data_IF_323583838711
#
_entry.id   IF_323583838711
#
_cell.length_a   1.000
_cell.length_b   1.000
_cell.length_c   1.000
_cell.angle_alpha   90.00
_cell.angle_beta   90.00
_cell.angle_gamma   90.00
#
_symmetry.space_group_name_H-M   'P 1'
#
loop_
_entity.id
_entity.type
_entity.pdbx_description
1 polymer ?
#
# COMPACT_ATOMS: atom_id res chain seq x y z
N UNK A 1 38.88 6.95 4.21
CA UNK A 1 38.03 5.93 2.88
C UNK A 1 36.54 6.87 2.63
N UNK A 2 36.45 7.20 1.37
CA UNK A 2 35.79 8.03 0.76
C UNK A 2 34.72 6.87 0.51
N UNK A 3 33.08 7.10 1.03
CA UNK A 3 31.75 6.13 0.21
C UNK A 3 31.29 6.86 -0.74
N UNK A 4 31.11 6.06 -1.83
CA UNK A 4 30.46 6.66 -3.16
C UNK A 4 28.93 6.29 -2.34
N UNK A 5 28.10 7.60 -2.27
CA UNK A 5 26.29 7.90 -1.92
C UNK A 5 25.94 7.83 -3.50
N UNK A 6 25.76 6.17 -3.53
CA UNK A 6 24.59 6.22 -4.72
C UNK A 6 23.25 6.19 -4.71
N UNK A 7 22.83 7.87 -4.49
CA UNK A 7 21.69 7.82 -4.46
C UNK A 7 20.62 7.93 -5.73
N UNK A 8 19.71 6.73 -6.47
CA UNK A 8 18.81 6.22 -6.84
C UNK A 8 17.84 7.27 -7.22
N UNK A 9 18.50 8.45 -7.76
CA UNK A 9 17.20 9.18 -8.14
C UNK A 9 16.55 9.07 -9.37
N UNK A 10 15.02 8.53 -8.56
CA UNK A 10 13.78 8.07 -9.26
C UNK A 10 13.66 9.75 -10.35
N UNK A 11 13.58 9.42 -11.62
CA UNK A 11 13.65 10.57 -11.71
C UNK A 11 11.67 10.77 -12.09
N UNK A 12 11.54 11.07 -10.90
CA UNK A 12 10.06 11.59 -11.35
C UNK A 12 10.34 13.07 -11.82
N UNK A 13 9.61 13.51 -13.15
CA UNK A 13 10.14 14.84 -13.54
C UNK A 13 9.20 15.51 -13.02
N UNK A 14 9.99 16.71 -11.87
CA UNK A 14 9.99 17.64 -11.58
C UNK A 14 9.53 18.72 -12.41
N UNK A 15 8.80 19.19 -13.66
CA UNK A 15 9.07 19.68 -14.83
C UNK A 15 7.19 19.78 -15.29
N UNK A 16 6.76 21.03 -14.65
CA UNK A 16 5.85 21.46 -14.65
C UNK A 16 4.54 21.31 -15.88
N UNK A 17 4.24 20.15 -15.89
CA UNK A 17 3.03 19.84 -16.88
C UNK A 17 1.82 20.38 -15.32
N UNK A 18 1.42 21.45 -16.01
CA UNK A 18 -0.35 21.46 -15.62
C UNK A 18 -0.59 20.13 -15.94
N UNK A 19 -2.00 19.63 -14.89
CA UNK A 19 -2.08 18.24 -14.85
C UNK A 19 -3.02 18.35 -16.22
N UNK A 20 -2.77 17.38 -17.20
CA UNK A 20 -3.68 17.25 -18.52
C UNK A 20 -5.24 17.05 -17.82
N UNK A 21 -5.15 16.64 -16.69
CA UNK A 21 -6.87 16.35 -16.37
C UNK A 21 -6.77 17.63 -14.92
N UNK A 22 -8.54 17.59 -15.15
CA UNK A 22 -8.48 18.55 -13.87
C UNK A 22 -9.55 18.49 -12.74
N UNK A 23 -9.51 16.44 -12.68
CA UNK A 23 -9.88 15.64 -11.46
C UNK A 23 -9.17 14.28 -12.06
N UNK A 24 -9.44 13.65 -10.69
CA UNK A 24 -8.98 11.87 -11.51
C UNK A 24 -9.05 10.95 -9.87
N UNK A 25 -8.61 10.01 -9.84
CA UNK A 25 -8.86 9.25 -8.63
C UNK A 25 -7.13 8.36 -8.93
N UNK A 26 -7.00 8.15 -7.90
CA UNK A 26 -5.59 7.45 -7.38
C UNK A 26 -5.60 6.34 -6.69
N UNK A 27 -4.69 5.17 -6.73
CA UNK A 27 -4.36 4.54 -5.19
C UNK A 27 -2.79 4.79 -5.34
N UNK A 28 -2.05 4.83 -4.21
CA UNK A 28 -1.41 5.24 -3.82
C UNK A 28 -0.80 5.06 -2.09
N UNK A 29 1.12 5.05 -1.59
CA UNK A 29 0.90 5.27 -0.74
C UNK A 29 1.17 6.55 0.24
N UNK A 30 0.18 6.56 0.93
CA UNK A 30 0.22 8.20 1.65
C UNK A 30 2.14 8.08 2.48
N UNK A 31 3.19 9.42 1.77
CA UNK A 31 4.35 8.84 2.32
C UNK A 31 4.45 10.22 3.23
N UNK A 32 3.58 11.10 3.09
CA UNK A 32 4.19 12.52 4.21
C UNK A 32 2.38 13.45 4.55
N UNK A 33 2.53 14.06 5.41
CA UNK A 33 1.78 14.98 5.82
C UNK A 33 2.22 15.65 6.63
N UNK A 34 1.04 17.36 6.65
CA UNK A 34 1.32 18.06 7.73
C UNK A 34 0.28 18.39 7.92
N UNK A 35 0.09 19.65 8.92
CA UNK A 35 -1.12 20.40 9.15
C UNK A 35 -2.60 20.50 8.19
N UNK A 36 -2.03 20.84 6.86
CA UNK A 36 -2.93 20.72 5.59
C UNK A 36 -3.08 20.68 4.43
N UNK A 37 -1.83 19.54 4.08
CA UNK A 37 -1.76 19.27 3.14
C UNK A 37 -1.26 17.43 3.38
N UNK A 38 -1.28 17.07 2.23
CA UNK A 38 -1.14 15.20 2.01
C UNK A 38 0.02 14.90 0.70
N UNK A 39 1.17 13.96 1.25
CA UNK A 39 1.64 13.89 -0.26
C UNK A 39 1.38 12.28 -0.11
N UNK A 40 1.07 11.80 -1.75
CA UNK A 40 0.98 10.53 -2.26
C UNK A 40 1.65 10.60 -3.08
N UNK A 41 2.51 9.01 -2.76
CA UNK A 41 3.28 8.27 -4.21
C UNK A 41 2.57 7.53 -4.59
N UNK A 42 1.71 7.59 -6.25
CA UNK A 42 1.45 6.74 -6.68
C UNK A 42 1.56 5.78 -7.05
N UNK A 43 1.62 4.74 -7.85
CA UNK A 43 1.97 3.41 -8.08
C UNK A 43 2.91 3.35 -9.00
N UNK A 44 2.62 4.74 -9.79
CA UNK A 44 4.22 4.90 -10.65
C UNK A 44 5.47 5.35 -9.76
N UNK A 45 5.50 5.41 -8.51
CA UNK A 45 6.49 5.84 -8.16
C UNK A 45 6.48 7.60 -7.76
N UNK A 46 5.56 8.74 -8.21
CA UNK A 46 5.70 9.50 -8.06
C UNK A 46 5.05 10.36 -7.19
N UNK A 47 5.41 11.29 -5.95
CA UNK A 47 5.20 11.88 -4.63
C UNK A 47 4.13 13.21 -5.53
N UNK A 48 2.84 13.28 -5.10
CA UNK A 48 2.49 14.43 -5.29
C UNK A 48 1.47 15.06 -3.95
N UNK A 49 1.70 16.64 -4.07
CA UNK A 49 1.19 16.89 -2.40
C UNK A 49 0.06 17.69 -2.97
N UNK A 50 -1.18 17.18 -2.06
CA UNK A 50 -2.59 17.69 -1.93
C UNK A 50 -2.76 18.25 -1.38
N UNK A 51 -3.93 19.42 -0.92
CA UNK A 51 -4.46 20.70 -0.04
C UNK A 51 -5.63 19.93 -0.01
N UNK A 52 -6.66 20.23 1.01
CA UNK A 52 -7.53 20.47 1.44
C UNK A 52 -8.55 21.69 0.79
N UNK A 53 -9.81 21.73 0.35
CA UNK A 53 -10.63 22.58 -0.64
C UNK A 53 -10.45 23.81 0.23
N UNK A 54 -10.88 24.83 -0.53
CA UNK A 54 -11.30 26.17 0.47
C UNK A 54 -12.21 26.31 0.62
N UNK A 55 -12.62 26.83 1.52
CA UNK A 55 -14.40 26.89 2.21
C UNK A 55 -13.95 28.63 2.34
N UNK A 56 -15.64 29.54 1.91
CA UNK A 56 -15.53 30.37 2.54
C UNK A 56 -14.77 31.47 1.39
N UNK A 57 -14.80 33.09 2.52
CA UNK A 57 -13.82 33.85 2.42
C UNK A 57 -12.03 33.81 2.28
N UNK A 58 -11.42 35.49 2.17
CA UNK A 58 -10.43 35.04 2.73
C UNK A 58 -10.03 34.78 4.13
N UNK A 59 -8.73 34.48 4.23
CA UNK A 59 -8.55 33.72 5.74
C UNK A 59 -9.28 35.06 7.18
N UNK A 60 -9.32 36.38 6.71
CA UNK A 60 -9.87 37.26 7.72
C UNK A 60 -11.26 37.05 7.58
N UNK A 61 -11.86 37.30 6.77
CA UNK A 61 -13.89 36.59 6.81
C UNK A 61 -14.17 34.97 6.82
N UNK A 62 -13.22 34.12 7.76
CA UNK A 62 -14.02 33.01 8.11
C UNK A 62 -13.17 32.19 6.99
N UNK A 63 -12.65 32.45 6.00
CA UNK A 63 -12.34 31.39 4.93
C UNK A 63 -11.31 30.34 5.83
N UNK A 64 -11.28 29.25 4.71
CA UNK A 64 -10.30 27.84 5.38
C UNK A 64 -10.23 26.91 4.68
N UNK A 65 -9.59 26.12 5.15
CA UNK A 65 -9.61 24.56 4.61
C UNK A 65 -10.83 23.96 5.21
N UNK A 66 -11.21 22.63 4.09
CA UNK A 66 -12.33 22.12 4.84
C UNK A 66 -12.01 21.03 5.50
N UNK A 67 -12.73 21.48 6.98
CA UNK A 67 -12.23 20.99 8.19
C UNK A 67 -12.18 19.36 8.05
N UNK A 68 -13.98 18.54 7.42
CA UNK A 68 -14.02 17.62 6.80
C UNK A 68 -12.89 16.52 6.57
N UNK A 69 -12.43 17.04 5.23
CA UNK A 69 -11.30 16.90 4.85
C UNK A 69 -9.77 16.75 5.58
N UNK A 70 -9.97 17.75 6.41
CA UNK A 70 -8.37 17.91 7.71
C UNK A 70 -8.67 16.91 8.27
N UNK A 71 -10.31 16.30 8.51
CA UNK A 71 -10.41 15.33 9.78
C UNK A 71 -9.64 13.67 9.09
N UNK A 72 -10.10 13.93 8.04
CA UNK A 72 -9.89 12.41 7.52
C UNK A 72 -8.70 12.43 7.34
N UNK A 73 -7.88 13.08 6.63
CA UNK A 73 -5.99 13.45 6.82
C UNK A 73 -5.69 13.16 8.12
N UNK A 74 -6.20 13.66 8.97
CA UNK A 74 -5.69 13.73 10.71
C UNK A 74 -5.73 11.87 11.31
N UNK A 75 -6.76 11.43 10.52
CA UNK A 75 -6.83 10.05 10.94
C UNK A 75 -6.47 8.96 10.35
N UNK A 76 -5.70 9.41 9.05
CA UNK A 76 -4.82 7.97 8.29
C UNK A 76 -3.30 8.66 8.57
N UNK A 77 -2.78 7.38 8.94
CA UNK A 77 -1.61 7.31 9.53
C UNK A 77 -0.34 7.11 7.98
N UNK A 78 0.67 8.16 8.25
CA UNK A 78 2.02 8.23 6.98
C UNK A 78 2.21 6.35 6.64
N UNK A 79 2.35 6.33 5.80
CA UNK A 79 2.94 5.03 5.11
C UNK A 79 1.71 3.91 4.89
N UNK A 80 0.27 4.40 5.12
CA UNK A 80 -0.57 3.41 4.81
C UNK A 80 -0.72 3.56 2.92
N UNK A 81 -1.52 2.22 2.27
CA UNK A 81 -1.91 2.77 1.12
C UNK A 81 -3.62 3.35 1.26
N UNK A 82 -3.56 4.20 0.13
CA UNK A 82 -4.97 4.73 -0.25
C UNK A 82 -5.41 5.15 -1.16
N UNK A 83 -6.62 5.25 -1.38
CA UNK A 83 -6.92 5.81 -2.62
C UNK A 83 -7.35 7.09 -2.46
N UNK A 84 -7.22 7.89 -3.54
CA UNK A 84 -7.69 9.64 -3.31
C UNK A 84 -8.55 9.79 -4.59
N UNK A 85 -9.66 10.44 -4.42
CA UNK A 85 -9.92 11.29 -5.17
C UNK A 85 -9.67 12.98 -5.40
N UNK A 86 -9.39 13.83 -6.10
CA UNK A 86 -8.78 14.65 -6.56
C UNK A 86 -9.11 16.07 -7.42
N UNK A 87 -9.03 17.18 -7.15
CA UNK A 87 -9.21 17.67 -8.72
C UNK A 87 -8.51 19.09 -8.28
N UNK A 88 -8.52 19.59 -9.98
CA UNK A 88 -7.44 20.86 -9.93
C UNK A 88 -8.06 22.05 -9.92
N UNK A 89 -7.66 22.98 -9.05
CA UNK A 89 -8.62 24.47 -8.97
C UNK A 89 -7.44 25.25 -8.88
N UNK A 90 -6.72 25.30 -9.90
CA UNK A 90 -5.22 25.91 -9.56
C UNK A 90 -3.78 25.15 -8.79
N UNK A 91 -4.61 24.49 -7.45
CA UNK A 91 -3.74 23.88 -7.01
C UNK A 91 -4.73 21.97 -6.99
N UNK A 92 -3.48 20.99 -6.45
CA UNK A 92 -4.46 19.47 -6.59
C UNK A 92 -4.79 19.47 -5.20
N UNK A 93 -6.62 19.44 -4.94
CA UNK A 93 -7.38 19.34 -3.97
C UNK A 93 -7.75 17.91 -3.67
N UNK A 94 -7.95 17.65 -2.58
CA UNK A 94 -8.24 16.58 -2.10
C UNK A 94 -10.26 16.64 -1.71
N UNK A 95 -10.64 15.72 -3.08
CA UNK A 95 -12.17 15.48 -2.63
C UNK A 95 -12.48 14.67 -1.54
N UNK A 96 -11.85 12.97 -1.58
CA UNK A 96 -11.99 12.43 -0.75
C UNK A 96 -10.34 11.36 -0.55
N UNK A 97 -10.16 11.13 0.50
CA UNK A 97 -9.29 9.95 0.96
C UNK A 97 -9.56 9.16 1.16
N UNK A 98 -9.42 7.93 1.27
CA UNK A 98 -9.64 6.34 1.73
C UNK A 98 -8.51 5.46 2.03
N UNK A 99 -8.40 5.34 3.57
CA UNK A 99 -7.21 3.89 3.87
C UNK A 99 -7.53 2.85 2.85
N UNK A 100 -6.84 1.96 1.83
CA UNK A 100 -7.24 0.51 1.59
C UNK A 100 -6.63 -0.35 2.75
N UNK A 101 -7.58 -0.95 3.32
CA UNK A 101 -6.81 -1.70 3.99
C UNK A 101 -6.30 -3.17 3.54
N UNK A 102 -5.56 -4.23 3.68
CA UNK A 102 -5.06 -5.07 3.34
C UNK A 102 -6.21 -5.87 3.41
N UNK A 103 -7.01 -7.19 2.92
CA UNK A 103 -8.20 -8.01 2.93
C UNK A 103 -7.75 -8.98 3.92
N UNK A 104 -6.48 -9.59 4.61
CA UNK A 104 -6.01 -10.00 5.26
C UNK A 104 -5.22 -9.28 6.07
N UNK A 105 -5.71 -9.63 7.54
CA UNK A 105 -4.95 -9.32 9.09
C UNK A 105 -3.53 -9.14 8.98
N UNK A 106 -2.81 -10.94 8.49
CA UNK A 106 -1.88 -10.78 8.23
C UNK A 106 -1.36 -11.87 7.10
N UNK A 107 -0.09 -11.87 6.56
CA UNK A 107 0.26 -12.89 5.85
C UNK A 107 1.53 -13.11 5.44
N UNK A 108 1.67 -13.61 3.87
CA UNK A 108 3.33 -13.96 3.51
C UNK A 108 3.35 -12.66 2.73
N UNK A 109 4.60 -12.04 1.83
CA UNK A 109 4.77 -11.54 1.04
C UNK A 109 5.69 -12.05 0.39
N UNK A 110 5.98 -12.27 -1.02
CA UNK A 110 7.31 -12.50 -1.69
C UNK A 110 7.12 -11.69 -2.62
N UNK A 111 8.33 -10.72 -2.90
CA UNK A 111 8.33 -9.35 -4.03
C UNK A 111 9.87 -8.82 -3.65
N UNK A 112 9.63 -7.69 -4.39
CA UNK A 112 11.08 -7.07 -4.56
C UNK A 112 11.02 -5.99 -3.81
N UNK A 113 12.51 -5.57 -3.25
CA UNK A 113 12.09 -4.06 -2.35
C UNK A 113 12.09 -3.07 -3.37
N UNK A 114 11.42 -2.23 -3.37
CA UNK A 114 11.08 -1.29 -4.37
C UNK A 114 11.89 0.17 -3.81
N UNK A 115 12.51 0.94 -2.14
CA UNK A 115 12.38 1.49 -1.57
C UNK A 115 12.39 1.33 0.00
N UNK A 116 13.39 2.03 0.42
CA UNK A 116 13.36 1.98 1.95
C UNK A 116 13.98 3.27 2.92
N UNK A 117 13.32 2.92 4.05
CA UNK A 117 13.49 4.24 4.83
C UNK A 117 14.03 3.12 6.47
N UNK A 118 14.53 4.09 7.57
CA UNK A 118 15.48 3.52 8.66
C UNK A 118 14.66 2.29 9.67
N UNK A 119 13.28 2.31 9.38
CA UNK A 119 12.44 1.63 9.54
C UNK A 119 11.01 1.20 8.83
N UNK A 120 11.37 0.93 8.01
CA UNK A 120 10.44 0.59 6.74
C UNK A 120 10.81 0.46 5.55
N UNK A 121 9.89 -0.40 4.70
CA UNK A 121 10.60 -1.16 3.40
C UNK A 121 9.34 -1.22 2.39
N UNK A 122 9.46 -0.19 1.36
CA UNK A 122 8.70 -0.76 0.16
C UNK A 122 8.97 -1.75 -0.54
N UNK A 123 7.92 -2.24 -0.36
CA UNK A 123 7.80 -3.69 -1.51
C UNK A 123 6.98 -3.85 -2.79
N UNK A 124 7.23 -4.54 -3.80
CA UNK A 124 6.26 -4.90 -4.59
C UNK A 124 6.16 -6.34 -4.85
N UNK A 125 4.59 -6.84 -4.70
CA UNK A 125 4.75 -8.16 -4.47
C UNK A 125 4.96 -8.50 -6.18
N UNK A 126 5.57 -9.50 -5.80
CA UNK A 126 5.33 -10.33 -7.76
C UNK A 126 4.34 -10.79 -7.91
N UNK A 127 3.54 -11.17 -7.44
CA UNK A 127 1.81 -11.60 -7.46
C UNK A 127 0.75 -10.84 -8.46
N UNK A 128 1.13 -9.45 -7.83
CA UNK A 128 0.30 -8.48 -8.39
C UNK A 128 0.84 -6.97 -8.59
N UNK A 129 2.45 -7.07 -8.54
CA UNK A 129 3.18 -5.18 -8.42
C UNK A 129 2.26 -4.45 -8.01
N UNK A 130 1.61 -4.70 -6.83
CA UNK A 130 1.46 -3.64 -6.31
C UNK A 130 1.64 -3.15 -4.85
N UNK A 131 2.68 -1.95 -4.93
CA UNK A 131 3.32 -1.69 -3.74
C UNK A 131 2.75 -1.47 -2.13
N UNK A 132 3.40 -2.54 -1.42
CA UNK A 132 3.16 -1.93 0.16
C UNK A 132 4.07 -1.11 0.98
N UNK A 133 4.18 -0.43 1.78
CA UNK A 133 5.16 -0.24 2.67
C UNK A 133 4.60 -0.86 4.05
N UNK A 134 5.72 -1.36 4.31
CA UNK A 134 6.09 -2.44 5.29
C UNK A 134 7.02 -2.15 6.30
N UNK A 135 6.53 -1.63 8.02
CA UNK A 135 7.39 -1.15 9.21
C UNK A 135 7.93 -2.62 10.02
N UNK A 136 8.77 -2.05 11.08
CA UNK A 136 9.60 -2.47 11.21
C UNK A 136 8.55 -2.53 12.69
N UNK A 137 8.14 -3.93 13.66
CA UNK A 137 7.16 -4.02 14.54
C UNK A 137 8.08 -3.39 15.45
N UNK A 138 6.86 -2.59 16.49
CA UNK A 138 7.35 -1.79 17.42
C UNK A 138 7.23 -2.75 19.14
N UNK A 139 8.16 -2.58 20.04
CA UNK A 139 8.05 -3.52 21.08
C UNK A 139 8.27 -2.72 22.00
N UNK A 140 7.82 -3.48 23.47
CA UNK A 140 8.04 -1.97 24.71
C UNK A 140 7.43 -1.34 25.46
N UNK A 141 6.26 -1.15 24.85
CA UNK A 141 5.42 -0.15 24.96
C UNK A 141 5.72 1.29 24.67
N UNK A 142 5.73 2.24 25.25
CA UNK A 142 5.58 3.55 25.15
C UNK A 142 7.73 3.58 24.62
N UNK A 143 7.75 4.84 23.87
CA UNK A 143 9.77 4.88 24.08
C UNK A 143 9.98 5.45 25.42
N UNK A 144 9.71 6.17 26.26
CA UNK A 144 9.55 6.66 27.48
C UNK A 144 9.99 5.36 28.57
N UNK A 145 8.94 3.77 28.70
CA UNK A 145 9.05 2.94 29.10
C UNK A 145 9.84 1.18 27.96
N UNK A 146 10.91 1.68 27.19
CA UNK A 146 11.53 1.20 26.88
C UNK A 146 11.07 0.39 24.99
N UNK A 147 10.16 1.31 24.64
CA UNK A 147 9.54 0.98 23.67
C UNK A 147 10.58 1.63 22.40
N UNK A 148 10.26 0.64 21.60
CA UNK A 148 11.12 0.86 20.02
C UNK A 148 10.81 -0.11 19.31
N UNK A 149 11.65 0.21 17.88
CA UNK A 149 11.40 -0.83 17.08
C UNK A 149 12.43 -1.96 16.97
N UNK A 150 11.70 -3.29 16.65
CA UNK A 150 12.51 -4.83 16.87
C UNK A 150 14.14 -4.73 16.46
N UNK A 151 14.78 -4.09 16.94
CA UNK A 151 16.39 -4.25 16.82
C UNK A 151 16.92 -5.45 15.70
N UNK A 152 16.78 -6.47 15.63
CA UNK A 152 16.61 -7.58 14.26
C UNK A 152 15.95 -7.33 13.47
N UNK A 153 15.01 -6.65 13.22
CA UNK A 153 14.16 -6.30 12.44
C UNK A 153 14.41 -5.06 11.53
N UNK A 154 15.34 -3.97 12.75
CA UNK A 154 15.99 -2.77 11.90
C UNK A 154 17.66 -2.99 10.85
N UNK A 155 18.21 -4.24 11.59
CA UNK A 155 19.64 -4.78 11.28
C UNK A 155 19.25 -5.62 9.81
N UNK A 156 18.40 -5.95 9.87
CA UNK A 156 17.99 -6.91 8.45
C UNK A 156 17.58 -5.51 7.39
N UNK A 157 16.59 -4.65 8.18
CA UNK A 157 16.56 -3.70 7.02
C UNK A 157 17.80 -2.63 6.19
N UNK A 158 18.61 -2.26 7.31
CA UNK A 158 19.92 -2.05 7.31
C UNK A 158 20.97 -2.49 5.74
N UNK A 159 20.90 -3.97 6.09
CA UNK A 159 21.29 -4.55 4.90
C UNK A 159 20.63 -5.18 3.31
N UNK A 160 19.28 -4.68 3.39
CA UNK A 160 18.68 -4.51 2.38
C UNK A 160 18.67 -3.79 1.21
N UNK A 161 18.78 -3.65 -0.08
CA UNK A 161 19.27 -3.23 -0.76
C UNK A 161 17.69 -2.83 -1.82
N UNK A 162 17.86 -1.54 -2.35
CA UNK A 162 16.50 -2.18 -3.39
C UNK A 162 16.92 -2.94 -4.27
N UNK A 163 15.73 -3.43 -4.92
CA UNK A 163 15.69 -4.79 -6.02
C UNK A 163 16.02 -6.26 -5.35
N UNK A 164 16.42 -5.73 -4.57
CA UNK A 164 16.35 -7.33 -3.58
C UNK A 164 14.99 -7.91 -3.14
N UNK A 165 15.25 -9.80 -3.56
CA UNK A 165 14.13 -10.63 -3.77
C UNK A 165 13.63 -10.77 -2.32
N UNK A 166 12.71 -10.24 -1.37
CA UNK A 166 12.25 -11.32 0.03
C UNK A 166 11.57 -11.59 0.19
N UNK A 167 11.14 -12.43 1.08
CA UNK A 167 9.94 -13.43 1.54
C UNK A 167 9.92 -12.93 3.22
N UNK A 168 8.47 -11.98 3.66
CA UNK A 168 8.04 -11.01 4.36
C UNK A 168 6.89 -11.25 5.18
N UNK A 169 6.73 -12.55 6.50
CA UNK A 169 5.87 -11.98 7.29
C UNK A 169 5.22 -10.96 7.65
N UNK A 170 3.99 -10.76 7.76
CA UNK A 170 3.42 -9.28 8.12
C UNK A 170 2.45 -9.65 8.87
N UNK A 171 1.84 -8.07 9.88
CA UNK A 171 0.54 -8.11 10.32
C UNK A 171 0.38 -7.13 10.16
N UNK A 172 -1.34 -6.83 9.90
CA UNK A 172 -1.80 -4.87 10.20
C UNK A 172 -2.49 -5.10 11.21
N UNK A 173 -1.79 -3.74 12.07
CA UNK A 173 -2.79 -3.24 12.80
C UNK A 173 -3.23 -1.60 12.60
N UNK A 174 -2.30 -0.89 12.59
CA UNK A 174 -2.52 0.54 12.19
C UNK A 174 -2.15 0.80 10.92
N UNK A 175 -0.86 0.00 11.08
CA UNK A 175 -0.14 0.19 9.82
C UNK A 175 0.35 -1.27 9.48
N UNK A 176 1.25 -1.95 7.85
CA UNK A 176 1.61 -3.24 7.78
C UNK A 176 2.70 -3.39 8.85
N UNK A 177 3.04 -4.09 9.42
CA UNK A 177 4.24 -4.91 10.31
C UNK A 177 4.82 -5.97 9.75
N UNK A 178 5.79 -6.15 9.90
CA UNK A 178 7.14 -7.47 9.55
C UNK A 178 7.25 -7.97 10.80
N UNK A 179 6.91 -8.81 10.68
CA UNK A 179 7.28 -10.02 12.18
C UNK A 179 8.23 -11.00 11.93
N UNK A 180 8.51 -11.00 10.53
CA UNK A 180 10.03 -12.06 10.42
C UNK A 180 9.99 -11.37 8.65
N UNK A 181 11.21 -11.54 8.25
CA UNK A 181 11.71 -11.63 6.92
C UNK A 181 12.81 -12.07 6.48
N UNK A 182 13.14 -13.01 5.32
CA UNK A 182 14.37 -13.58 4.99
C UNK A 182 14.53 -13.37 3.21
N UNK A 183 15.91 -12.94 3.01
CA UNK A 183 16.49 -13.38 1.76
C UNK A 183 15.62 -14.46 0.52
N UNK A 184 14.72 -14.36 -0.03
CA UNK A 184 14.45 -15.14 -1.35
C UNK A 184 16.59 -16.08 -1.66
N UNK A 185 16.92 -16.36 -0.95
CA UNK A 185 17.84 -17.29 -1.54
C UNK A 185 17.75 -17.94 -3.10
N UNK A 186 18.41 -17.48 -4.05
CA UNK A 186 18.19 -18.00 -5.30
C UNK A 186 18.23 -19.73 -5.31
N UNK A 187 18.25 -20.35 -4.47
CA UNK A 187 19.09 -21.75 -3.76
C UNK A 187 17.62 -22.10 -3.92
N UNK A 188 16.61 -22.29 -4.29
CA UNK A 188 15.03 -23.25 -4.81
C UNK A 188 15.43 -23.42 -5.85
N UNK A 189 16.50 -24.90 -6.19
CA UNK A 189 16.06 -25.46 -7.27
C UNK A 189 16.40 -25.42 -8.76
N UNK A 190 18.23 -25.81 -8.91
CA UNK A 190 18.48 -26.40 -10.37
C UNK A 190 17.97 -27.60 -9.70
N UNK A 191 16.48 -27.98 -10.26
CA UNK A 191 16.17 -29.71 -10.38
C UNK A 191 16.83 -29.57 -11.40
N UNK A 192 18.01 -30.59 -10.95
CA UNK A 192 18.23 -32.21 -11.52
C UNK A 192 17.53 -32.81 -11.25
N UNK A 193 16.39 -32.86 -12.78
CA UNK A 193 15.37 -34.37 -12.22
C UNK A 193 16.62 -35.40 -11.56
N UNK A 194 16.13 -36.95 -11.22
CA UNK A 194 16.75 -37.80 -10.60
C UNK A 194 17.47 -38.06 -12.60
N UNK A 195 16.91 -37.89 -12.96
CA UNK A 195 17.29 -38.47 -14.38
C UNK A 195 18.13 -38.01 -15.07
N UNK A 196 18.94 -36.62 -14.66
CA UNK A 196 19.78 -35.90 -15.35
C UNK A 196 21.07 -36.31 -15.17
N UNK A 197 21.76 -37.22 -15.15
CA UNK A 197 22.82 -37.75 -14.84
C UNK A 197 24.34 -36.13 -15.37
N UNK A 198 24.29 -35.63 -14.26
CA UNK A 198 25.21 -34.69 -14.62
C UNK A 198 26.87 -34.91 -14.32
N UNK A 199 27.79 -34.91 -15.10
CA UNK A 199 28.80 -36.07 -15.15
C UNK A 199 30.05 -34.60 -14.72
N UNK A 200 29.49 -33.90 -13.24
CA UNK A 200 30.10 -32.83 -13.00
C UNK A 200 31.41 -33.24 -12.15
N UNK A 201 31.82 -34.35 -12.01
CA UNK A 201 32.88 -34.81 -11.05
C UNK A 201 33.77 -35.36 -12.09
N UNK A 202 34.50 -35.18 -12.93
CA UNK A 202 35.66 -35.45 -13.35
C UNK A 202 36.72 -36.22 -12.20
N UNK A 203 37.22 -37.23 -11.44
CA UNK A 203 38.17 -37.41 -10.95
C UNK A 203 39.16 -37.27 -12.02
N UNK A 204 40.62 -36.94 -11.16
CA UNK A 204 41.77 -37.08 -11.57
C UNK A 204 42.22 -38.59 -11.74
N UNK A 205 42.79 -39.03 -13.02
CA UNK A 205 43.04 -40.84 -13.09
C UNK A 205 43.82 -40.84 -12.03
N UNK A 206 43.49 -42.12 -11.07
CA UNK A 206 44.43 -43.19 -10.10
C UNK A 206 45.21 -43.74 -11.65
N UNK A 207 46.25 -44.02 -10.77
CA UNK A 207 47.42 -44.55 -11.33
C UNK A 207 46.63 -46.46 -11.48
N UNK A 208 47.22 -46.58 -13.12
CA UNK A 208 46.61 -48.02 -13.33
C UNK A 208 47.28 -49.24 -12.45
N UNK A 209 46.22 -50.08 -11.63
CA UNK A 209 46.90 -51.28 -11.43
C UNK A 209 46.34 -52.50 -12.44
N UNK A 210 47.09 -53.03 -12.47
CA UNK A 210 46.97 -54.36 -13.48
C UNK A 210 45.75 -55.41 -13.39
N UNK A 211 44.82 -55.92 -14.17
CA UNK A 211 43.88 -56.11 -14.64
C UNK A 211 43.81 -57.82 -13.95
N UNK A 212 43.25 -58.06 -12.88
CA UNK A 212 42.39 -59.85 -12.22
C UNK A 212 41.56 -59.84 -13.20
N UNK A 213 41.53 -61.39 -13.16
CA UNK A 213 40.81 -62.06 -14.56
C UNK A 213 39.30 -61.86 -14.29
N UNK A 214 38.70 -61.74 -15.76
CA UNK A 214 37.45 -62.11 -16.06
C UNK A 214 36.48 -62.96 -15.35
N UNK A 215 35.58 -62.49 -15.02
CA UNK A 215 34.06 -63.04 -14.32
C UNK A 215 33.31 -64.01 -15.45
N UNK A 216 33.22 -65.11 -15.73
CA UNK A 216 32.75 -65.80 -16.91
C UNK A 216 31.08 -65.50 -17.12
N UNK A 217 30.67 -65.20 -16.99
CA UNK A 217 29.06 -64.64 -17.27
C UNK A 217 28.55 -63.93 -17.70
N UNK A 218 29.53 -63.05 -18.98
CA UNK A 218 29.77 -62.12 -19.90
C UNK A 218 28.99 -62.62 -21.26
N UNK A 219 28.02 -63.87 -21.05
CA UNK A 219 27.77 -64.25 -22.39
C UNK A 219 26.23 -64.53 -22.01
N UNK A 220 25.22 -63.33 -22.15
CA UNK A 220 23.88 -63.88 -23.23
C UNK A 220 23.42 -62.39 -23.97
N UNK A 221 23.39 -62.69 -25.41
CA UNK A 221 22.87 -61.65 -25.94
C UNK A 221 21.99 -61.98 -26.98
N UNK A 222 20.78 -61.80 -27.41
CA UNK A 222 19.50 -61.35 -27.72
C UNK A 222 18.12 -62.01 -27.75
N UNK A 223 17.25 -61.60 -27.74
CA UNK A 223 15.98 -61.84 -28.53
C UNK A 223 14.95 -61.19 -27.82
N UNK A 224 14.38 -60.69 -29.06
CA UNK A 224 12.65 -59.87 -29.13
C UNK A 224 12.74 -61.22 -30.28
N UNK A 225 10.74 -61.09 -30.26
CA UNK A 225 9.71 -60.08 -30.72
C UNK A 225 8.84 -60.46 -30.16
N UNK A 226 7.73 -59.30 -29.77
CA UNK A 226 5.90 -59.67 -30.10
C UNK A 226 5.69 -60.24 -29.95
N UNK A 227 4.58 -58.99 -28.99
CA UNK A 227 2.75 -59.07 -28.36
C UNK A 227 1.93 -58.24 -28.61
N UNK A 228 1.05 -58.60 -29.38
CA UNK A 228 0.15 -57.57 -29.84
C UNK A 228 -1.38 -57.60 -28.91
N UNK A 229 -1.16 -55.94 -28.66
CA UNK A 229 -1.91 -56.01 -27.69
C UNK A 229 -3.58 -56.34 -27.85
N UNK A 230 -4.34 -56.68 -26.63
CA UNK A 230 -5.58 -57.70 -26.83
C UNK A 230 -6.66 -57.01 -26.32
N UNK A 231 -6.77 -55.74 -26.48
CA UNK A 231 -7.88 -54.66 -25.96
C UNK A 231 -8.64 -54.03 -27.44
N UNK A 232 -8.69 -53.98 -28.32
CA UNK A 232 -9.50 -53.66 -29.61
C UNK A 232 -10.20 -54.75 -29.70
N UNK A 233 -11.19 -54.57 -28.73
CA UNK A 233 -13.19 -55.30 -28.89
C UNK A 233 -13.38 -53.72 -27.95
N UNK A 234 -14.68 -53.57 -28.82
CA UNK A 234 -15.51 -52.41 -28.63
C UNK A 234 -16.70 -52.97 -28.35
N UNK A 235 -17.32 -52.03 -27.19
CA UNK A 235 -18.71 -52.47 -27.00
C UNK A 235 -19.49 -51.42 -26.35
N UNK A 236 -20.58 -50.90 -26.56
CA UNK A 236 -21.50 -49.71 -26.23
C UNK A 236 -21.37 -49.42 -24.65
N UNK A 237 -21.73 -48.12 -24.23
CA UNK A 237 -21.76 -47.75 -23.46
C UNK A 237 -23.98 -47.79 -22.85
N UNK A 238 -24.02 -47.86 -21.90
CA UNK A 238 -25.49 -48.47 -21.92
C UNK A 238 -26.79 -47.65 -21.26
N UNK A 239 -26.11 -46.13 -21.56
CA UNK A 239 -26.82 -44.53 -21.13
C UNK A 239 -27.39 -43.74 -21.87
N UNK A 240 -27.36 -44.59 -23.12
CA UNK A 240 -28.13 -43.54 -24.55
C UNK A 240 -29.55 -43.62 -24.30
N UNK A 241 -30.42 -43.36 -23.73
CA UNK A 241 -31.92 -43.19 -24.14
C UNK A 241 -32.54 -41.82 -23.57
N UNK A 242 -32.55 -40.95 -24.60
CA UNK A 242 -33.19 -40.05 -24.85
C UNK A 242 -34.87 -39.72 -24.28
N UNK A 243 -35.27 -38.33 -23.54
CA UNK A 243 -35.37 -37.47 -25.14
C UNK A 243 -36.06 -35.97 -24.06
N UNK A 244 -36.08 -34.98 -24.67
CA UNK A 244 -36.60 -33.73 -24.28
C UNK A 244 -37.76 -33.20 -24.87
N UNK A 245 -39.46 -33.18 -23.65
CA UNK A 245 -39.52 -31.80 -23.77
C UNK A 245 -40.89 -32.32 -22.88
N UNK A 246 -40.60 -31.60 -21.29
CA UNK A 246 -41.66 -30.94 -20.81
C UNK A 246 -40.96 -29.66 -19.76
N UNK A 247 -41.47 -28.60 -20.39
CA UNK A 247 -42.45 -27.30 -19.29
C UNK A 247 -42.95 -27.56 -18.26
N UNK A 248 -42.88 -26.93 -17.44
CA UNK A 248 -44.44 -26.77 -16.44
C UNK A 248 -44.07 -25.20 -15.98
N UNK A 249 -44.95 -24.27 -16.21
CA UNK A 249 -45.42 -23.01 -15.75
C UNK A 249 -44.81 -23.07 -14.44
N UNK A 250 -44.61 -21.48 -14.05
CA UNK A 250 -44.06 -20.91 -13.05
C UNK A 250 -45.37 -20.80 -11.63
N UNK A 251 -45.13 -20.26 -10.82
CA UNK A 251 -45.71 -19.05 -9.93
C UNK A 251 -44.57 -18.41 -9.20
N UNK A 252 -44.31 -17.37 -10.17
CA UNK A 252 -43.68 -15.87 -8.97
C UNK A 252 -44.64 -15.58 -7.97
N UNK A 253 -44.49 -15.67 -6.90
CA UNK A 253 -44.54 -14.83 -5.64
C UNK A 253 -43.11 -15.02 -4.58
N UNK A 254 -42.55 -13.89 -4.57
CA UNK A 254 -41.39 -13.31 -3.58
C UNK A 254 -42.28 -13.02 -2.57
N UNK A 255 -41.38 -13.53 -1.11
CA UNK A 255 -42.54 -13.21 0.21
C UNK A 255 -42.19 -11.95 0.81
N UNK A 256 -41.49 -10.82 0.23
CA UNK A 256 -40.86 -10.12 0.86
C UNK A 256 -41.58 -8.47 0.42
N UNK A 257 -42.69 -8.88 -0.20
CA UNK A 257 -43.20 -7.17 -0.46
C UNK A 257 -44.56 -6.72 0.67
N UNK A 258 -43.57 -5.95 1.96
CA UNK A 258 -44.09 -5.37 2.90
C UNK A 258 -43.78 -3.89 2.46
N UNK A 259 -44.59 -2.86 1.89
CA UNK A 259 -44.37 -1.87 2.30
C UNK A 259 -44.97 -1.48 3.59
N UNK A 260 -44.43 -0.13 3.97
CA UNK A 260 -45.61 0.30 5.09
C UNK A 260 -46.08 2.03 4.52
N UNK A 261 -46.61 1.74 4.26
CA UNK A 261 -47.54 3.05 4.17
C UNK A 261 -48.39 3.28 5.24
N UNK A 262 -48.30 4.81 5.97
CA UNK A 262 -49.11 5.29 6.86
C UNK A 262 -48.71 6.61 7.40
N UNK A 263 -48.36 7.39 7.03
CA UNK A 263 -49.79 8.49 6.45
C UNK A 263 -49.57 9.55 8.54
N UNK A 264 -49.32 10.32 8.69
CA UNK A 264 -49.49 11.17 9.96
C UNK A 264 -49.87 12.07 9.35
N UNK A 265 -51.08 12.47 9.74
CA UNK A 265 -51.90 13.52 9.50
C UNK A 265 -51.51 14.64 10.91
N UNK A 266 -51.16 15.61 11.02
CA UNK A 266 -50.74 16.67 12.13
C UNK A 266 -51.86 17.18 13.27
N UNK A 267 -51.10 16.67 13.78
CA UNK A 267 -52.24 17.49 15.17
C UNK A 267 -52.26 18.93 15.34
N UNK A 268 -53.39 19.87 15.57
CA UNK A 268 -52.53 21.44 15.36
C UNK A 268 -52.90 21.48 17.20
N UNK A 269 -51.49 21.88 17.62
CA UNK A 269 -51.63 22.46 19.05
C UNK A 269 -50.35 22.28 19.38
N UNK A 270 -49.36 21.75 19.25
CA UNK A 270 -48.02 21.39 19.37
C UNK A 270 -47.06 22.78 19.31
N UNK A 271 -47.25 23.85 20.10
CA UNK A 271 -46.44 24.98 20.09
C UNK A 271 -44.88 24.80 20.27
N UNK A 272 -43.74 25.05 19.47
CA UNK A 272 -42.19 24.84 19.57
C UNK A 272 -41.62 24.82 21.15
N UNK A 273 -41.33 23.95 21.33
CA UNK A 273 -40.35 24.69 22.85
C UNK A 273 -39.02 24.90 22.34
N UNK A 274 -38.55 25.92 21.04
CA UNK A 274 -37.59 26.47 21.23
C UNK A 274 -37.54 28.06 20.67
N UNK A 275 -39.09 28.48 20.45
CA UNK A 275 -38.89 30.13 21.18
C UNK A 275 -38.84 30.86 22.04
N UNK A 276 -37.67 30.65 23.03
CA UNK A 276 -37.52 31.32 24.12
C UNK A 276 -36.14 32.07 23.54
N UNK A 277 -35.92 33.44 22.93
CA UNK A 277 -35.36 34.19 22.52
C UNK A 277 -34.62 34.58 23.95
N UNK A 278 -33.80 34.47 24.61
CA UNK A 278 -32.98 34.92 25.59
C UNK A 278 -31.73 35.89 25.36
N UNK A 279 -32.00 37.15 26.29
CA UNK A 279 -31.24 37.92 25.58
C UNK A 279 -29.37 37.91 25.35
N UNK A 280 -29.01 39.01 24.94
CA UNK A 280 -27.83 38.67 24.33
C UNK A 280 -26.67 39.06 26.34
N UNK A 281 -25.41 37.95 26.18
CA UNK A 281 -24.96 38.57 27.02
C UNK A 281 -24.22 39.63 27.54
N UNK A 282 -24.07 40.60 28.37
CA UNK A 282 -23.14 41.63 28.66
C UNK A 282 -21.59 41.32 28.92
N UNK A 283 -21.12 42.05 28.21
CA UNK A 283 -19.51 42.09 27.83
C UNK A 283 -18.81 42.46 29.38
N UNK A 284 -18.79 41.21 30.15
CA UNK A 284 -17.51 40.85 30.74
C UNK A 284 -16.14 41.10 30.34
N UNK A 285 -15.20 42.67 30.72
CA UNK A 285 -14.15 42.48 30.44
C UNK A 285 -13.05 41.33 30.77
N UNK A 286 -12.13 40.86 29.94
CA UNK A 286 -10.90 39.86 30.25
C UNK A 286 -10.25 40.38 31.38
N UNK A 287 -9.57 39.08 31.87
CA UNK A 287 -8.89 39.41 33.30
C UNK A 287 -7.40 39.66 33.10
N UNK A 288 -6.79 39.69 31.73
CA UNK A 288 -4.97 39.88 31.47
C UNK A 288 -4.59 41.49 31.68
N UNK A 289 -3.88 41.30 32.45
CA UNK A 289 -2.37 41.80 33.04
C UNK A 289 -1.97 43.36 32.20
N UNK A 290 -1.78 43.95 32.91
CA UNK A 290 -1.67 45.70 31.85
C UNK A 290 0.04 46.14 31.89
N UNK A 291 1.08 44.46 31.86
CA UNK A 291 2.26 44.79 31.85
C UNK A 291 2.93 43.62 30.32
N UNK A 292 2.49 43.97 29.07
CA UNK A 292 3.08 43.78 27.92
C UNK A 292 3.35 44.62 27.72
N UNK A 293 5.15 44.44 27.09
CA UNK A 293 5.53 45.48 26.75
C UNK A 293 5.28 45.97 24.92
N UNK A 294 5.37 47.34 24.45
CA UNK A 294 4.75 47.02 22.83
C UNK A 294 6.16 46.37 22.13
N UNK A 295 4.97 46.38 21.15
CA UNK A 295 5.44 45.35 19.66
C UNK A 295 6.56 45.90 18.91
N UNK A 296 7.83 45.69 18.82
CA UNK A 296 8.95 46.05 18.33
C UNK A 296 8.90 46.02 16.88
N UNK A 297 7.81 45.99 16.47
CA UNK A 297 7.72 46.42 14.71
C UNK A 297 6.77 47.51 14.12
N UNK A 298 6.43 48.33 15.41
CA UNK A 298 5.65 49.47 15.53
C UNK A 298 6.49 50.62 15.32
N UNK A 299 7.80 50.86 14.76
CA UNK A 299 8.50 51.98 14.63
C UNK A 299 8.82 51.94 13.43
N UNK A 300 8.68 53.62 12.67
CA UNK A 300 8.37 53.94 11.71
C UNK A 300 9.56 53.54 10.56
N UNK A 301 9.25 54.05 9.32
CA UNK A 301 10.16 53.38 8.20
C UNK A 301 11.52 54.51 8.28
N UNK A 302 12.58 53.81 8.18
CA UNK A 302 13.75 54.88 7.72
C UNK A 302 14.09 55.46 6.26
N UNK A 303 14.82 56.23 6.03
CA UNK A 303 15.01 56.88 4.55
C UNK A 303 16.06 55.75 3.94
N UNK A 304 15.81 55.42 2.79
CA UNK A 304 16.38 54.75 1.60
C UNK A 304 17.68 55.97 1.74
N UNK A 305 18.97 55.01 1.80
CA UNK A 305 19.76 55.64 1.32
C UNK A 305 20.20 55.61 -0.50
N UNK A 306 20.73 56.63 -0.90
CA UNK A 306 20.97 56.79 -2.42
C UNK A 306 22.21 55.77 -3.38
N UNK A 307 21.19 55.33 -4.07
CA UNK A 307 22.28 54.31 -4.77
C UNK A 307 23.67 54.94 -5.49
N UNK A 308 24.64 54.20 -5.50
CA UNK A 308 26.46 54.60 -5.49
C UNK A 308 26.48 54.52 -6.99
N UNK A 309 25.61 54.62 -7.94
CA UNK A 309 25.76 54.05 -9.29
C UNK A 309 25.15 55.37 -10.38
N UNK A 310 24.79 56.54 -9.55
CA UNK A 310 24.74 57.93 -10.26
C UNK A 310 25.93 58.79 -10.38
N UNK A 311 27.02 58.64 -10.71
CA UNK A 311 28.06 59.30 -10.95
C UNK A 311 28.76 59.41 -12.10
#
# INVERSE_FOLDING_TARGET
MVFPLAAITSVCAQLGELPTKSKGKLDGILVAKGNAWIEVKDDKGCPHRYLPGWIGGPPNRGGGYDQAVLSQLDEIPVGNRVQLTWHWDGHLRVDRLKLLRPYKRKGVTVGTILDKGDNWVEMGSSRFGIPFRYYAKWVGGLPERGGGYHEATLSSLEELQPDDKVKLTWVFDVRPRIVSFHGVEEEEDVFVPFYEKVDLFRPRPRPVIPSGPANPFDQVTPQTPNTVNPFDRGAASPFDHVSPNASPTAPSVSPFDMTPASSIDPVPGASNPFDQASPAPVSTPSPFDPNIPANPFDAQPSPVPANPLDR
#
